data_IF_033874557533
#
_entry.id   IF_033874557533
#
_cell.length_a   1.000
_cell.length_b   1.000
_cell.length_c   1.000
_cell.angle_alpha   90.00
_cell.angle_beta   90.00
_cell.angle_gamma   90.00
#
_symmetry.space_group_name_H-M   'P 1'
#
loop_
_entity.id
_entity.type
_entity.pdbx_description
1 polymer ?
#
# COMPACT_ATOMS: atom_id res chain seq x y z
N UNK A 1 27.16 13.00 20.46
CA UNK A 1 26.78 13.07 19.01
C UNK A 1 26.43 12.51 18.28
N UNK A 2 25.58 11.14 17.90
CA UNK A 2 25.68 10.29 17.21
C UNK A 2 24.76 10.53 16.08
N UNK A 3 25.63 10.95 14.82
CA UNK A 3 24.91 11.15 13.63
C UNK A 3 24.16 9.55 13.28
N UNK A 4 22.78 9.59 12.94
CA UNK A 4 21.82 8.79 12.22
C UNK A 4 22.28 8.72 11.11
N UNK A 5 23.55 8.03 10.18
CA UNK A 5 23.38 7.75 8.63
C UNK A 5 22.41 7.76 8.22
N UNK A 6 22.29 8.28 7.54
CA UNK A 6 20.98 7.99 6.49
C UNK A 6 21.37 7.32 5.28
N UNK A 7 21.69 6.07 5.59
CA UNK A 7 21.97 5.37 4.01
C UNK A 7 21.24 5.34 3.48
N UNK A 8 21.01 6.80 2.23
CA UNK A 8 20.22 6.08 0.72
C UNK A 8 21.16 5.54 0.26
N UNK A 9 20.76 4.18 -0.41
CA UNK A 9 21.23 3.51 -1.19
C UNK A 9 20.39 3.90 -2.36
N UNK A 10 20.72 4.14 -3.67
CA UNK A 10 20.06 3.92 -4.75
C UNK A 10 20.62 2.98 -5.41
N UNK A 11 19.75 1.67 -5.68
CA UNK A 11 20.16 0.35 -6.18
C UNK A 11 19.65 0.05 -7.24
N UNK A 12 20.10 -0.25 -8.27
CA UNK A 12 19.32 -1.03 -9.47
C UNK A 12 19.11 -2.06 -8.98
N UNK A 13 18.19 -2.52 -8.69
CA UNK A 13 17.04 -4.23 -8.84
C UNK A 13 16.43 -3.75 -9.75
N UNK A 14 16.21 -3.89 -10.87
CA UNK A 14 14.97 -3.31 -11.66
C UNK A 14 14.54 -2.24 -11.16
N UNK A 15 15.29 -1.59 -11.14
CA UNK A 15 14.84 0.22 -11.11
C UNK A 15 13.95 0.46 -9.75
N UNK A 16 14.05 -0.21 -8.38
CA UNK A 16 13.16 0.40 -6.80
C UNK A 16 13.98 1.74 -6.55
N UNK A 17 13.05 2.34 -6.40
CA UNK A 17 13.94 3.57 -4.98
C UNK A 17 13.45 3.00 -4.01
N UNK A 18 14.23 3.14 -2.83
CA UNK A 18 13.62 2.54 -1.40
C UNK A 18 14.71 3.01 -0.77
N UNK A 19 14.12 3.64 0.82
CA UNK A 19 14.92 3.76 1.75
C UNK A 19 14.96 2.87 2.85
N UNK A 20 16.12 2.79 3.40
CA UNK A 20 15.91 2.34 4.94
C UNK A 20 16.76 2.89 6.10
N UNK A 21 16.45 2.46 7.70
CA UNK A 21 17.08 3.31 8.90
C UNK A 21 16.38 2.12 9.68
N UNK A 22 17.24 2.39 11.10
CA UNK A 22 17.48 1.62 12.07
C UNK A 22 17.90 0.18 11.89
N UNK A 23 17.75 -0.81 13.02
CA UNK A 23 18.10 -1.78 13.43
C UNK A 23 17.22 -2.81 14.28
N UNK A 24 17.15 -4.14 13.68
CA UNK A 24 16.08 -4.78 14.49
C UNK A 24 15.03 -5.73 13.38
N UNK A 25 13.77 -6.41 14.07
CA UNK A 25 13.10 -6.78 13.08
C UNK A 25 12.94 -6.16 11.89
N UNK A 26 12.68 -6.29 10.72
CA UNK A 26 12.18 -5.33 9.76
C UNK A 26 10.97 -5.76 9.38
N UNK A 27 10.79 -4.03 9.37
CA UNK A 27 9.42 -3.57 8.85
C UNK A 27 9.06 -2.60 6.88
N UNK A 28 8.52 -2.92 6.71
CA UNK A 28 8.34 -2.41 5.50
C UNK A 28 6.93 -2.23 4.92
N UNK A 29 7.10 -0.74 4.66
CA UNK A 29 5.90 0.22 4.35
C UNK A 29 5.49 0.14 2.72
N UNK A 30 4.48 0.00 2.29
CA UNK A 30 3.75 -0.16 1.09
C UNK A 30 3.06 1.02 0.52
N UNK A 31 3.48 2.19 -0.23
CA UNK A 31 2.10 2.89 -0.04
C UNK A 31 1.18 3.25 -0.91
N UNK A 32 0.22 3.83 -1.21
CA UNK A 32 -0.98 3.87 -1.92
C UNK A 32 -1.06 4.20 -3.26
N UNK A 33 -1.95 4.21 -3.85
CA UNK A 33 -2.04 4.85 -5.31
C UNK A 33 -1.84 6.27 -5.15
N UNK A 34 -1.50 6.48 -6.44
CA UNK A 34 -1.21 8.24 -6.60
C UNK A 34 0.04 8.88 -5.63
N UNK A 35 0.91 8.20 -4.51
CA UNK A 35 1.63 8.26 -3.58
C UNK A 35 2.97 7.62 -3.55
N UNK A 36 3.89 7.82 -2.94
CA UNK A 36 5.17 7.66 -3.01
C UNK A 36 5.45 7.12 -1.43
N UNK A 37 7.23 6.54 -1.19
CA UNK A 37 7.51 6.57 0.10
C UNK A 37 7.42 7.81 1.43
N UNK A 38 6.95 8.60 0.70
CA UNK A 38 7.33 9.96 1.55
C UNK A 38 5.75 9.91 2.58
N UNK A 39 4.63 9.18 1.75
CA UNK A 39 3.35 9.34 2.58
C UNK A 39 3.86 8.54 4.17
N UNK A 40 5.07 7.57 4.12
CA UNK A 40 5.38 7.00 5.39
C UNK A 40 6.39 7.67 6.30
N UNK A 41 6.75 8.88 6.13
CA UNK A 41 7.16 10.11 7.03
C UNK A 41 7.40 9.66 8.47
N UNK A 42 6.27 9.86 8.70
CA UNK A 42 6.00 9.70 10.37
C UNK A 42 6.19 8.08 10.66
N UNK A 43 5.73 7.46 10.30
CA UNK A 43 6.22 5.93 10.93
C UNK A 43 7.48 5.81 10.51
N UNK A 44 8.01 6.05 9.15
CA UNK A 44 9.46 5.51 9.38
C UNK A 44 10.18 6.04 10.15
N UNK A 45 10.38 7.51 10.47
CA UNK A 45 10.55 8.26 11.87
C UNK A 45 10.80 7.63 13.21
N UNK A 46 10.03 7.10 13.37
CA UNK A 46 8.97 6.67 14.94
C UNK A 46 10.05 5.36 14.65
N UNK A 47 9.31 4.09 13.68
CA UNK A 47 10.00 2.93 13.86
C UNK A 47 11.23 2.54 13.75
N UNK A 48 11.86 3.43 12.99
CA UNK A 48 13.15 3.49 13.00
C UNK A 48 14.13 3.35 14.05
N UNK A 49 13.37 3.49 15.52
CA UNK A 49 14.14 4.07 16.58
C UNK A 49 14.48 2.51 17.39
N UNK A 50 13.80 1.52 17.02
CA UNK A 50 13.80 -0.12 17.11
C UNK A 50 13.46 -0.75 16.31
N UNK A 51 13.01 -0.90 14.87
CA UNK A 51 12.92 -1.60 13.93
C UNK A 51 13.94 -1.05 12.30
N UNK A 52 14.23 -2.20 11.55
CA UNK A 52 14.82 -2.10 10.22
C UNK A 52 13.79 -1.83 9.68
N UNK A 53 14.05 -0.73 9.59
CA UNK A 53 12.60 0.07 8.32
C UNK A 53 12.78 -0.05 7.54
N UNK A 54 12.13 -0.53 6.19
CA UNK A 54 12.39 -0.22 4.63
C UNK A 54 10.97 0.87 4.24
N UNK A 55 11.24 1.75 3.54
CA UNK A 55 10.44 2.13 2.61
C UNK A 55 10.56 2.27 1.38
N UNK A 56 9.73 1.98 0.07
CA UNK A 56 10.38 2.04 -1.43
C UNK A 56 8.68 2.89 -2.47
N UNK A 57 9.19 2.97 -2.92
CA UNK A 57 8.46 3.43 -4.19
C UNK A 57 8.11 1.86 -5.44
N UNK A 58 6.50 2.05 -5.07
CA UNK A 58 6.32 0.90 -5.94
C UNK A 58 6.60 0.97 -7.48
N UNK A 59 6.41 0.48 -8.35
CA UNK A 59 6.79 0.68 -9.98
C UNK A 59 5.60 1.08 -10.28
N UNK A 60 6.11 2.10 -11.50
CA UNK A 60 5.42 3.24 -11.83
C UNK A 60 4.83 4.46 -10.71
N UNK A 61 5.30 4.19 -9.47
CA UNK A 61 5.09 5.45 -8.72
C UNK A 61 6.64 6.20 -7.98
N UNK A 62 6.59 7.73 -7.64
CA UNK A 62 7.79 8.13 -6.83
C UNK A 62 8.98 8.20 -8.13
N UNK A 63 10.30 7.93 -7.47
CA UNK A 63 11.46 7.58 -8.24
C UNK A 63 11.54 6.20 -8.88
N UNK A 64 10.99 4.93 -8.65
CA UNK A 64 10.87 3.89 -9.40
C UNK A 64 10.45 3.85 -10.79
N UNK A 65 11.08 3.10 -11.72
CA UNK A 65 10.98 3.03 -13.14
C UNK A 65 9.35 2.52 -13.28
N UNK A 66 8.85 3.08 -14.30
CA UNK A 66 7.59 3.15 -15.03
C UNK A 66 7.56 1.73 -15.47
N UNK A 67 6.83 0.89 -15.55
CA UNK A 67 6.13 -0.01 -16.46
C UNK A 67 5.82 -0.03 -18.07
N UNK A 68 5.86 -1.04 -18.85
CA UNK A 68 5.71 -1.05 -20.18
C UNK A 68 4.08 -1.11 -20.16
N UNK A 69 3.37 -1.00 -20.96
CA UNK A 69 2.12 -1.46 -21.31
C UNK A 69 1.81 -3.25 -21.75
N UNK A 70 3.09 -3.61 -22.11
CA UNK A 70 3.30 -5.07 -22.66
C UNK A 70 3.47 -6.57 -22.12
N UNK A 71 4.18 -5.50 -20.60
CA UNK A 71 4.39 -6.34 -19.69
C UNK A 71 3.77 -6.84 -18.53
N UNK A 72 3.18 -7.47 -18.33
CA UNK A 72 1.99 -7.78 -16.99
C UNK A 72 3.04 -8.35 -15.76
N UNK A 73 2.83 -8.03 -14.56
CA UNK A 73 3.05 -8.02 -13.29
C UNK A 73 2.88 -8.00 -12.15
N UNK A 74 2.82 -8.26 -10.92
CA UNK A 74 2.47 -8.26 -9.99
C UNK A 74 3.31 -7.33 -8.78
N UNK A 75 2.79 -7.00 -8.15
CA UNK A 75 3.31 -5.64 -7.29
C UNK A 75 4.19 -6.50 -6.29
N UNK A 76 3.61 -7.84 -5.64
CA UNK A 76 3.83 -8.17 -4.56
C UNK A 76 5.21 -9.27 -5.10
N UNK A 77 5.31 -9.38 -6.32
CA UNK A 77 6.76 -9.94 -6.97
C UNK A 77 7.86 -9.03 -6.78
N UNK A 78 7.54 -7.88 -6.94
CA UNK A 78 8.40 -6.95 -7.15
C UNK A 78 8.89 -6.35 -5.49
N UNK A 79 7.95 -6.42 -4.64
CA UNK A 79 8.34 -6.77 -2.76
C UNK A 79 9.32 -8.05 -2.63
N UNK A 80 8.86 -8.76 -3.23
CA UNK A 80 9.44 -10.09 -2.79
C UNK A 80 11.15 -10.03 -3.25
N UNK A 81 11.10 -9.03 -4.21
CA UNK A 81 12.73 -9.12 -5.55
C UNK A 81 13.31 -8.03 -4.35
N UNK A 82 12.76 -7.31 -3.34
CA UNK A 82 13.72 -6.35 -2.73
C UNK A 82 13.93 -6.81 -1.52
N UNK A 83 12.50 -8.10 -0.79
CA UNK A 83 13.44 -8.49 0.36
C UNK A 83 14.54 -8.66 0.15
N UNK A 84 14.25 -10.37 -1.57
CA UNK A 84 15.75 -11.31 -1.63
C UNK A 84 17.28 -10.21 -1.71
N UNK A 85 16.87 -9.17 -2.50
CA UNK A 85 18.04 -8.18 -2.45
C UNK A 85 19.07 -7.26 -1.23
N UNK A 86 17.50 -7.41 -0.07
CA UNK A 86 18.21 -6.87 1.07
C UNK A 86 18.66 -7.56 2.40
N UNK A 87 18.29 -9.07 1.49
CA UNK A 87 18.65 -10.04 2.64
C UNK A 87 17.40 -10.28 3.99
N UNK A 88 16.46 -10.30 3.46
CA UNK A 88 15.64 -9.98 4.45
C UNK A 88 14.67 -11.11 3.89
N UNK A 89 14.45 -12.36 4.84
CA UNK A 89 13.78 -13.63 4.92
C UNK A 89 12.38 -13.48 5.15
N UNK A 90 12.26 -12.60 6.17
CA UNK A 90 10.50 -12.27 6.85
C UNK A 90 10.75 -10.98 7.26
N UNK A 91 9.37 -10.11 7.05
CA UNK A 91 9.55 -8.93 7.40
C UNK A 91 8.02 -8.54 8.31
N UNK A 92 7.27 -7.44 8.88
CA UNK A 92 6.36 -6.99 9.12
C UNK A 92 6.03 -6.30 7.66
N UNK A 93 4.72 -6.53 7.23
CA UNK A 93 4.34 -5.94 6.07
C UNK A 93 3.34 -5.08 6.44
N UNK A 94 3.52 -3.73 6.13
CA UNK A 94 2.40 -2.48 6.72
C UNK A 94 2.08 -1.92 5.07
N UNK A 95 0.96 -2.07 4.92
CA UNK A 95 0.09 -1.22 3.06
C UNK A 95 -0.70 -0.98 3.87
N UNK A 96 -1.32 0.15 2.96
CA UNK A 96 -2.02 1.32 3.13
C UNK A 96 -2.89 1.33 1.60
N UNK A 97 -4.31 1.23 1.69
CA UNK A 97 -4.63 1.24 0.59
C UNK A 97 -4.39 0.04 -0.50
N UNK A 98 -3.81 0.79 -1.98
CA UNK A 98 -3.03 -0.08 -2.90
C UNK A 98 -1.90 -1.09 -1.90
N UNK A 99 -0.97 -0.50 -1.24
CA UNK A 99 -0.54 -1.44 0.11
C UNK A 99 -0.98 -2.61 0.61
N UNK A 100 -2.24 -2.09 1.41
CA UNK A 100 -2.48 -3.05 1.53
C UNK A 100 -3.39 -3.88 1.14
N UNK A 101 -3.67 -4.41 -0.64
CA UNK A 101 -4.24 -5.14 -1.56
C UNK A 101 -2.62 -5.80 -1.48
N UNK A 102 -1.61 -5.52 -1.76
CA UNK A 102 -0.08 -5.94 -2.16
C UNK A 102 0.35 -6.78 -0.77
N UNK A 103 -0.40 -6.34 0.51
CA UNK A 103 -0.07 -7.18 1.64
C UNK A 103 -0.56 -8.23 2.21
N UNK A 104 -1.86 -8.34 1.23
CA UNK A 104 -3.38 -9.23 0.94
C UNK A 104 -2.52 -9.93 0.26
N UNK A 105 -2.14 -9.95 -0.97
CA UNK A 105 -1.36 -10.70 -2.01
C UNK A 105 -0.10 -11.54 -1.58
N UNK A 106 1.05 -10.49 -0.33
CA UNK A 106 1.56 -11.33 0.34
C UNK A 106 1.10 -12.26 1.26
N UNK A 107 0.14 -12.33 2.20
CA UNK A 107 -0.54 -13.21 2.59
C UNK A 107 -1.26 -14.35 1.92
N UNK A 108 -1.44 -14.35 1.15
CA UNK A 108 -1.99 -15.12 -0.48
C UNK A 108 -1.00 -15.88 -0.73
N UNK A 109 0.09 -15.40 -1.52
CA UNK A 109 0.88 -16.02 -2.10
C UNK A 109 2.23 -16.34 -1.42
N UNK A 110 2.74 -15.11 -0.31
CA UNK A 110 4.37 -15.35 0.49
C UNK A 110 4.13 -15.56 1.81
N UNK A 111 3.46 -16.08 2.26
CA UNK A 111 2.51 -16.42 4.07
C UNK A 111 4.24 -16.40 4.76
N UNK A 112 5.07 -17.31 4.41
CA UNK A 112 5.73 -17.70 5.17
C UNK A 112 7.48 -16.42 4.69
N UNK A 113 7.52 -15.50 4.21
CA UNK A 113 8.52 -14.33 3.98
C UNK A 113 7.22 -13.23 4.87
N UNK A 114 6.43 -13.68 5.94
CA UNK A 114 5.50 -12.55 6.54
C UNK A 114 6.10 -12.74 7.89
N UNK A 115 6.45 -11.81 8.76
CA UNK A 115 6.31 -11.78 10.05
C UNK A 115 4.59 -11.48 10.77
N UNK A 116 4.35 -10.50 10.18
CA UNK A 116 3.40 -10.22 10.47
C UNK A 116 2.22 -9.39 9.29
N UNK A 117 1.02 -9.02 9.35
CA UNK A 117 0.83 -8.40 8.37
C UNK A 117 -0.54 -7.22 8.84
N UNK A 118 0.12 -5.51 8.39
CA UNK A 118 -0.88 -4.47 9.11
C UNK A 118 -1.71 -3.99 7.60
N UNK A 119 -3.14 -4.23 7.58
CA UNK A 119 -3.50 -3.99 6.46
C UNK A 119 -4.38 -2.30 6.48
N UNK A 120 -3.98 -1.30 6.56
CA UNK A 120 -4.66 0.10 6.33
C UNK A 120 -5.85 0.68 5.22
N UNK A 121 -6.58 0.33 5.25
CA UNK A 121 -7.88 0.52 4.15
C UNK A 121 -7.59 0.08 2.81
N UNK A 122 -7.17 -1.37 2.94
CA UNK A 122 -6.72 -2.35 1.64
C UNK A 122 -7.46 -3.79 2.51
N UNK A 123 -8.10 -4.56 1.30
CA UNK A 123 -8.62 -5.91 1.66
C UNK A 123 -8.29 -6.05 0.07
N UNK A 124 -9.14 -7.43 0.47
CA UNK A 124 -9.41 -8.25 -1.30
C UNK A 124 -10.66 -7.78 -1.78
N UNK A 125 -10.42 -8.13 -3.08
CA UNK A 125 -11.66 -7.69 -4.07
C UNK A 125 -11.87 -9.06 -4.84
N UNK A 126 -13.67 -9.29 -4.68
CA UNK A 126 -14.00 -10.17 -5.82
C UNK A 126 -13.87 -9.17 -7.19
N UNK A 127 -12.40 -10.29 -7.62
CA UNK A 127 -12.54 -10.05 -9.54
C UNK A 127 -12.01 -10.85 -10.57
N UNK A 128 -12.43 -11.03 -11.59
CA UNK A 128 -12.11 -11.83 -12.25
C UNK A 128 -10.30 -12.19 -12.00
N UNK A 129 -10.09 -13.33 -12.61
CA UNK A 129 -8.26 -14.19 -12.49
C UNK A 129 -7.72 -13.14 -12.59
N UNK A 130 -6.43 -12.93 -12.87
CA UNK A 130 -5.40 -12.07 -13.37
C UNK A 130 -4.93 -12.63 -14.49
N UNK A 131 -4.99 -14.35 -15.23
CA UNK A 131 -4.91 -14.93 -15.96
C UNK A 131 -5.79 -14.70 -17.24
N UNK A 132 -6.99 -13.99 -16.82
CA UNK A 132 -7.63 -13.51 -18.16
C UNK A 132 -7.41 -12.39 -18.77
N UNK A 133 -6.42 -12.43 -20.02
CA UNK A 133 -6.48 -11.10 -20.64
C UNK A 133 -8.06 -10.30 -21.22
N UNK A 134 -7.74 -8.90 -21.11
CA UNK A 134 -8.98 -8.37 -21.18
C UNK A 134 -9.77 -8.79 -22.26
N UNK A 135 -11.08 -8.21 -22.23
CA UNK A 135 -12.18 -8.97 -23.57
C UNK A 135 -11.79 -7.66 -24.04
N UNK A 136 -12.26 -7.90 -25.76
CA UNK A 136 -12.30 -6.97 -26.90
C UNK A 136 -13.40 -5.44 -26.11
N UNK A 137 -14.41 -5.69 -25.62
CA UNK A 137 -15.50 -4.58 -24.49
C UNK A 137 -14.61 -3.90 -23.42
N UNK A 138 -13.98 -4.79 -22.58
CA UNK A 138 -13.27 -4.52 -21.23
C UNK A 138 -12.28 -2.95 -21.86
N UNK A 139 -11.46 -3.75 -23.16
CA UNK A 139 -10.84 -3.27 -23.55
C UNK A 139 -10.80 -1.73 -24.55
N UNK A 140 -12.01 -2.02 -24.72
CA UNK A 140 -12.95 -0.52 -25.48
C UNK A 140 -13.15 0.56 -24.38
N UNK A 141 -13.82 -0.39 -23.41
CA UNK A 141 -14.00 0.96 -22.51
C UNK A 141 -13.20 1.20 -21.78
N UNK A 142 -11.77 0.63 -21.80
CA UNK A 142 -10.78 0.94 -21.52
C UNK A 142 -10.24 2.19 -21.99
N UNK A 143 -10.07 2.12 -23.59
CA UNK A 143 -9.97 3.25 -24.50
C UNK A 143 -10.35 4.38 -24.19
N UNK A 144 -12.15 3.90 -24.21
CA UNK A 144 -12.74 5.41 -23.81
C UNK A 144 -12.67 6.43 -22.27
N UNK A 145 -12.74 5.35 -21.50
CA UNK A 145 -11.89 6.07 -19.95
C UNK A 145 -10.63 6.74 -20.52
N UNK A 146 -9.71 6.07 -21.33
CA UNK A 146 -8.32 7.04 -21.56
C UNK A 146 -8.55 8.53 -22.13
N UNK A 147 -9.36 7.76 -23.31
CA UNK A 147 -9.34 8.86 -24.42
C UNK A 147 -10.27 10.23 -23.59
N UNK A 148 -11.51 9.86 -22.27
CA UNK A 148 -11.67 10.61 -21.34
C UNK A 148 -11.07 11.76 -20.77
N UNK A 149 -10.51 10.62 -20.32
CA UNK A 149 -9.28 11.69 -19.59
C UNK A 149 -8.62 12.17 -19.76
N UNK A 150 -7.78 12.15 -21.33
CA UNK A 150 -6.65 12.94 -21.76
C UNK A 150 -7.72 14.35 -21.92
N UNK A 151 -9.33 13.98 -22.34
CA UNK A 151 -9.58 15.21 -22.97
C UNK A 151 -10.17 16.29 -21.97
N UNK A 152 -10.50 15.45 -20.67
CA UNK A 152 -10.70 16.35 -19.36
C UNK A 152 -9.68 17.14 -18.78
N UNK A 153 -8.58 16.43 -18.82
CA UNK A 153 -6.84 16.52 -18.28
C UNK A 153 -6.37 15.98 -17.29
N UNK A 154 -5.15 15.69 -17.18
CA UNK A 154 -4.55 15.39 -15.96
C UNK A 154 -4.76 16.23 -14.76
N UNK A 155 -4.37 17.32 -14.68
CA UNK A 155 -4.43 17.91 -13.76
C UNK A 155 -6.01 18.26 -12.97
N UNK A 156 -6.73 18.25 -13.85
CA UNK A 156 -8.20 18.20 -13.62
C UNK A 156 -8.67 16.80 -12.81
N UNK A 157 -8.22 15.64 -12.74
CA UNK A 157 -8.40 14.37 -12.82
C UNK A 157 -7.25 14.69 -11.01
N UNK A 158 -6.04 15.15 -11.13
CA UNK A 158 -5.60 14.83 -9.72
C UNK A 158 -5.80 15.97 -8.82
N UNK A 159 -6.51 16.99 -9.12
CA UNK A 159 -7.54 17.69 -8.20
C UNK A 159 -8.68 16.91 -7.85
N UNK A 160 -9.15 16.56 -8.44
CA UNK A 160 -10.91 15.77 -8.14
C UNK A 160 -10.34 14.73 -7.14
N UNK A 161 -8.76 13.77 -7.18
CA UNK A 161 -8.71 12.85 -6.52
C UNK A 161 -8.15 13.59 -5.16
N UNK A 162 -7.75 14.33 -5.58
CA UNK A 162 -6.85 15.17 -3.99
C UNK A 162 -8.23 15.75 -3.25
N UNK A 163 -8.72 16.30 -4.09
CA UNK A 163 -10.19 16.53 -3.06
C UNK A 163 -11.58 15.44 -2.61
N UNK A 164 -11.23 14.41 -3.27
CA UNK A 164 -11.66 13.59 -2.97
C UNK A 164 -11.62 12.52 -1.37
N UNK A 165 -10.53 12.14 -1.37
CA UNK A 165 -9.18 12.19 -0.38
C UNK A 165 -9.31 13.38 1.01
N UNK A 166 -9.59 14.15 0.45
CA UNK A 166 -9.38 15.26 1.72
C UNK A 166 -11.04 15.36 2.32
N UNK A 167 -11.78 15.05 1.43
CA UNK A 167 -13.25 15.23 1.75
C UNK A 167 -13.42 13.50 2.43
N UNK A 168 -13.05 12.73 2.71
CA UNK A 168 -12.83 11.41 2.95
C UNK A 168 -12.50 11.81 4.42
N UNK A 169 -11.69 12.47 4.21
CA UNK A 169 -11.33 13.04 6.20
C UNK A 169 -11.95 13.37 7.00
N UNK A 170 -11.40 12.89 8.44
CA UNK A 170 -12.21 13.43 9.87
C UNK A 170 -11.60 14.78 10.00
N UNK A 171 -11.70 15.31 11.40
CA UNK A 171 -11.13 16.61 11.88
C UNK A 171 -9.90 17.50 11.58
N UNK A 172 -8.80 16.01 11.37
CA UNK A 172 -7.54 16.41 11.58
C UNK A 172 -6.85 16.53 10.07
N UNK A 173 -7.95 16.28 8.88
CA UNK A 173 -7.78 15.96 7.43
C UNK A 173 -6.43 17.26 6.82
N UNK A 174 -6.84 18.04 7.60
CA UNK A 174 -5.78 19.55 7.19
C UNK A 174 -4.56 19.20 7.13
N UNK A 175 -3.76 18.96 8.30
CA UNK A 175 -2.63 18.21 8.27
C UNK A 175 -1.73 17.68 7.26
N UNK A 176 -2.91 16.47 6.73
CA UNK A 176 -2.22 15.77 5.56
C UNK A 176 -2.32 16.67 4.06
N UNK A 177 -2.83 18.07 4.24
CA UNK A 177 -3.30 18.83 2.47
C UNK A 177 -2.29 18.89 1.76
N UNK A 178 -1.40 19.56 2.79
CA UNK A 178 0.29 19.78 1.68
C UNK A 178 1.01 19.11 1.04
N UNK A 179 1.65 17.65 2.43
CA UNK A 179 2.03 16.78 1.77
C UNK A 179 1.50 15.66 1.24
N UNK A 180 0.49 15.66 1.23
CA UNK A 180 -0.28 14.86 0.10
C UNK A 180 -0.68 15.48 -0.87
N UNK A 181 -0.93 16.67 -1.75
CA UNK A 181 -0.98 17.10 -2.90
C UNK A 181 0.24 17.25 -3.58
N UNK A 182 1.48 17.50 -2.52
CA UNK A 182 2.73 17.27 -3.38
C UNK A 182 3.31 16.48 -4.39
N UNK A 183 2.68 14.93 -3.28
CA UNK A 183 2.86 13.59 -3.99
C UNK A 183 2.01 13.44 -5.13
N UNK A 184 0.59 13.82 -5.19
CA UNK A 184 -0.54 13.66 -6.35
C UNK A 184 -0.12 14.56 -7.77
N UNK A 185 0.79 15.81 -6.97
CA UNK A 185 1.07 16.67 -7.77
C UNK A 185 2.18 16.50 -9.11
N UNK A 186 3.21 15.35 -7.84
CA UNK A 186 4.39 15.10 -8.84
C UNK A 186 4.20 13.65 -9.10
N UNK A 187 2.78 13.08 -9.35
CA UNK A 187 3.13 12.04 -9.84
C UNK A 187 2.90 12.40 -11.45
N UNK A 188 3.43 11.21 -11.75
CA UNK A 188 3.02 10.83 -13.38
C UNK A 188 1.85 10.93 -14.07
N UNK A 189 0.91 9.86 -13.29
CA UNK A 189 -0.18 9.67 -14.00
C UNK A 189 -0.32 8.87 -14.92
N UNK A 190 0.78 7.54 -15.09
CA UNK A 190 0.75 7.25 -16.32
C UNK A 190 -0.30 6.19 -16.11
N UNK A 191 -0.27 5.37 -15.01
CA UNK A 191 -1.32 4.21 -15.20
C UNK A 191 -2.95 4.58 -15.18
N UNK A 192 -3.39 5.93 -14.79
CA UNK A 192 -4.92 6.12 -15.37
C UNK A 192 -4.76 6.48 -17.04
N UNK A 193 -3.68 6.65 -17.88
CA UNK A 193 -3.68 6.98 -19.04
C UNK A 193 -2.88 6.38 -20.03
N UNK A 194 -2.67 4.63 -19.23
CA UNK A 194 -1.79 3.57 -20.13
C UNK A 194 -2.98 2.18 -19.80
N UNK A 195 -3.12 2.01 -20.56
CA UNK A 195 -3.34 -0.17 -20.52
C UNK A 195 -2.35 -0.82 -19.24
N UNK A 196 -2.47 -0.50 -18.15
CA UNK A 196 -1.16 -1.26 -17.41
C UNK A 196 -2.00 -2.63 -17.23
N UNK A 197 -1.33 -3.18 -17.49
CA UNK A 197 -1.28 -5.10 -17.17
C UNK A 197 -0.54 -5.43 -15.51
N UNK A 198 -1.10 -4.53 -14.86
CA UNK A 198 -0.82 -4.76 -13.23
C UNK A 198 -1.68 -6.10 -12.59
N UNK A 199 -1.34 -7.09 -12.64
CA UNK A 199 -2.42 -7.70 -11.17
C UNK A 199 -2.17 -7.50 -9.98
N UNK A 200 -3.44 -6.96 -9.59
CA UNK A 200 -3.29 -6.43 -7.84
C UNK A 200 -4.13 -7.81 -7.06
N UNK A 201 -3.97 -7.26 -6.05
CA UNK A 201 -4.27 -8.44 -4.92
C UNK A 201 -5.40 -8.51 -4.96
N UNK A 202 -6.37 -9.53 -4.89
CA UNK A 202 -8.11 -10.15 -5.06
C UNK A 202 -8.12 -10.64 -6.22
N UNK A 203 -7.43 -10.58 -6.51
CA UNK A 203 -8.07 -11.01 -8.20
C UNK A 203 -8.09 -13.12 -7.98
N UNK A 204 -7.28 -13.50 -7.77
CA UNK A 204 -6.68 -15.11 -6.91
C UNK A 204 -6.55 -14.90 -5.47
N UNK A 205 -6.31 -13.90 -4.61
CA UNK A 205 -6.00 -13.98 -3.91
C UNK A 205 -7.05 -14.87 -2.96
N UNK A 206 -7.76 -14.62 -2.70
CA UNK A 206 -9.40 -15.58 -2.23
C UNK A 206 -9.40 -16.84 -2.64
N UNK A 207 -8.79 -17.63 -3.23
CA UNK A 207 -8.61 -18.67 -3.70
C UNK A 207 -7.87 -19.05 -2.99
N UNK A 208 -6.51 -18.73 -2.72
CA UNK A 208 -5.16 -19.11 -2.35
C UNK A 208 -5.30 -19.07 -0.72
N UNK A 209 -5.78 -17.56 0.25
CA UNK A 209 -6.19 -17.62 1.24
C UNK A 209 -6.88 -18.73 1.81
N UNK A 210 -8.31 -19.52 1.14
CA UNK A 210 -8.90 -20.14 1.13
C UNK A 210 -8.69 -21.97 1.02
N UNK A 211 -7.42 -21.93 0.65
CA UNK A 211 -6.45 -23.25 0.63
C UNK A 211 -5.96 -23.57 1.89
N UNK A 212 -4.87 -22.12 1.98
CA UNK A 212 -3.78 -21.75 2.70
C UNK A 212 -4.48 -21.58 4.35
N UNK A 213 -5.10 -20.33 4.54
CA UNK A 213 -5.81 -19.93 6.04
C UNK A 213 -4.49 -20.17 6.65
N UNK A 214 -3.72 -18.72 6.28
CA UNK A 214 -2.62 -18.27 7.21
C UNK A 214 -2.49 -17.87 8.24
N UNK A 215 -1.86 -18.11 9.22
CA UNK A 215 -1.43 -18.51 10.52
C UNK A 215 -0.80 -17.25 11.17
N UNK A 216 -0.71 -16.25 9.82
CA UNK A 216 0.81 -15.32 10.04
C UNK A 216 -0.32 -14.01 10.72
N UNK A 217 0.07 -13.26 11.55
CA UNK A 217 -0.70 -12.50 12.50
C UNK A 217 -1.30 -10.93 11.45
N UNK A 218 -2.34 -10.99 11.54
CA UNK A 218 -2.94 -9.46 10.85
C UNK A 218 -3.47 -8.86 11.25
N UNK A 219 -2.97 -8.02 11.32
CA UNK A 219 -4.38 -6.47 11.48
C UNK A 219 -4.81 -5.55 10.29
N UNK A 220 -6.12 -5.53 10.31
CA UNK A 220 -7.02 -4.88 9.68
C UNK A 220 -7.23 -3.61 10.07
N UNK A 221 -7.05 -2.76 9.59
CA UNK A 221 -7.15 -0.97 10.35
C UNK A 221 -8.04 -0.20 9.44
N UNK A 222 -9.21 0.35 9.78
CA UNK A 222 -10.25 1.00 8.66
C UNK A 222 -10.29 2.44 9.45
N UNK A 223 -10.34 3.39 9.03
CA UNK A 223 -10.72 4.84 9.21
C UNK A 223 -12.08 5.16 8.97
N UNK A 224 -13.26 5.53 10.05
CA UNK A 224 -14.49 5.82 9.99
C UNK A 224 -14.27 7.70 10.34
N UNK A 225 -15.33 8.17 9.54
CA UNK A 225 -15.71 9.73 9.40
C UNK A 225 -17.09 9.93 8.79
N UNK A 226 -17.73 10.67 8.90
CA UNK A 226 -19.19 10.92 8.01
C UNK A 226 -18.98 10.96 6.64
N UNK A 227 -17.96 10.57 6.43
CA UNK A 227 -17.53 10.64 4.61
C UNK A 227 -16.99 9.46 4.33
N UNK A 228 -16.51 8.97 4.95
CA UNK A 228 -16.09 7.52 5.18
C UNK A 228 -16.43 6.37 5.65
N UNK A 229 -17.01 5.77 4.88
CA UNK A 229 -17.75 4.51 5.23
C UNK A 229 -17.10 2.92 4.97
N UNK A 230 -16.40 2.42 5.98
CA UNK A 230 -15.52 1.09 6.78
C UNK A 230 -16.72 -0.01 6.46
N UNK A 231 -15.81 -1.17 6.46
CA UNK A 231 -16.55 -2.50 6.82
C UNK A 231 -16.28 -2.26 8.36
N UNK A 232 -17.26 -2.70 8.55
CA UNK A 232 -17.28 -3.76 9.94
C UNK A 232 -16.80 -5.32 9.81
N UNK A 233 -17.07 -5.57 8.75
CA UNK A 233 -16.29 -7.40 8.40
C UNK A 233 -16.36 -7.07 6.67
N UNK A 234 -14.47 -6.87 7.26
CA UNK A 234 -13.55 -6.86 6.27
C UNK A 234 -13.70 -7.66 5.32
N UNK A 235 -13.69 -8.63 4.44
CA UNK A 235 -13.37 -9.62 3.71
C UNK A 235 -12.37 -10.51 3.69
N UNK A 236 -11.38 -10.44 4.04
CA UNK A 236 -10.35 -11.34 4.24
C UNK A 236 -10.57 -11.82 5.36
N UNK A 237 -11.28 -11.36 6.46
CA UNK A 237 -10.87 -11.77 7.98
C UNK A 237 -11.76 -12.78 8.04
N UNK A 238 -12.34 -13.36 6.69
CA UNK A 238 -13.27 -14.88 6.92
C UNK A 238 -11.71 -16.04 6.29
N UNK A 239 -10.93 -15.71 6.07
CA UNK A 239 -9.65 -16.24 5.85
C UNK A 239 -8.04 -16.33 7.02
N UNK A 240 -8.54 -15.46 7.43
CA UNK A 240 -7.32 -14.92 8.74
C UNK A 240 -7.70 -15.68 9.85
N UNK A 241 -7.17 -16.93 10.54
CA UNK A 241 -7.97 -17.36 11.53
C UNK A 241 -6.79 -16.44 13.10
N UNK A 242 -5.87 -15.77 12.54
CA UNK A 242 -5.18 -15.00 13.65
C UNK A 242 -5.69 -13.14 13.19
N UNK A 243 -6.01 -13.02 12.53
CA UNK A 243 -6.92 -11.47 11.92
C UNK A 243 -7.82 -10.88 13.04
N UNK A 244 -7.30 -9.30 13.28
CA UNK A 244 -8.44 -8.65 13.97
C UNK A 244 -8.31 -7.30 13.13
N UNK A 245 -9.95 -6.63 13.65
CA UNK A 245 -9.87 -5.14 13.25
C UNK A 245 -10.15 -4.40 14.05
N UNK A 246 -9.48 -3.21 13.51
CA UNK A 246 -9.44 -1.78 14.64
C UNK A 246 -9.87 -0.65 13.99
N UNK A 247 -10.85 -0.25 14.23
CA UNK A 247 -11.21 1.01 13.84
C UNK A 247 -10.68 2.48 14.51
N UNK A 248 -9.79 3.45 13.24
CA UNK A 248 -9.61 4.71 14.20
C UNK A 248 -11.00 5.89 13.35
N UNK A 249 -11.37 6.07 14.72
CA UNK A 249 -12.09 7.08 14.43
C UNK A 249 -12.11 8.39 14.23
N UNK A 250 -12.59 8.96 13.73
CA UNK A 250 -12.81 10.18 12.97
C UNK A 250 -11.24 10.78 12.10
N UNK A 251 -11.83 9.76 11.39
CA UNK A 251 -10.20 9.69 10.24
C UNK A 251 -10.87 9.09 8.74
N UNK A 252 -10.38 9.59 8.00
CA UNK A 252 -10.47 9.29 6.64
C UNK A 252 -9.57 8.14 6.19
N UNK A 253 -9.52 7.90 4.86
CA UNK A 253 -8.51 6.96 3.77
C UNK A 253 -7.44 6.94 4.58
N UNK A 254 -6.46 8.28 4.34
CA UNK A 254 -5.39 8.34 4.14
C UNK A 254 -4.84 8.79 5.99
N UNK A 255 -5.23 7.59 7.17
CA UNK A 255 -5.36 7.62 8.37
C UNK A 255 -3.77 7.75 8.86
N UNK A 256 -2.85 7.21 8.01
CA UNK A 256 -1.29 7.42 8.51
C UNK A 256 -1.11 8.56 8.38
N UNK A 257 -1.22 9.56 7.28
CA UNK A 257 -1.19 10.77 7.51
C UNK A 257 -1.95 11.68 8.40
N UNK A 258 -3.06 11.41 8.86
CA UNK A 258 -4.17 12.38 9.20
C UNK A 258 -3.63 12.14 10.58
N UNK A 259 -4.26 10.95 11.11
CA UNK A 259 -3.65 10.70 12.44
C UNK A 259 -2.69 9.62 13.10
N UNK A 260 -1.28 10.33 12.49
CA UNK A 260 -0.05 9.10 12.51
C UNK A 260 -0.13 9.34 14.16
N UNK A 261 -0.56 9.56 15.02
CA UNK A 261 -0.31 9.21 16.80
C UNK A 261 -0.75 8.05 16.71
N UNK A 262 -2.82 7.86 16.38
CA UNK A 262 -3.55 6.74 16.52
C UNK A 262 -2.99 5.92 15.77
N UNK A 263 -2.30 5.72 14.30
CA UNK A 263 -2.36 4.85 13.73
C UNK A 263 -0.51 4.12 13.96
N UNK A 264 0.16 5.05 14.30
CA UNK A 264 1.20 4.62 15.12
C UNK A 264 1.32 3.69 16.50
N UNK A 265 0.43 4.52 17.32
CA UNK A 265 -0.35 3.35 18.61
C UNK A 265 -0.70 2.05 18.20
N UNK A 266 -1.63 1.76 16.88
CA UNK A 266 -2.14 0.76 16.88
C UNK A 266 -1.13 0.08 16.06
N UNK A 267 0.03 -0.18 15.19
CA UNK A 267 0.72 -0.65 14.97
C UNK A 267 2.16 -1.03 15.68
N UNK A 268 2.20 -0.38 16.81
CA UNK A 268 3.13 -0.72 17.57
C UNK A 268 2.77 -1.26 18.99
N UNK A 269 1.20 -1.23 19.22
CA UNK A 269 0.58 -2.24 20.23
C UNK A 269 -0.14 -3.72 19.24
N UNK A 270 0.14 -3.63 18.16
CA UNK A 270 0.04 -4.78 17.47
C UNK A 270 1.79 -5.61 17.09
N UNK A 271 2.17 -4.68 16.84
CA UNK A 271 3.53 -5.46 17.08
C UNK A 271 4.16 -5.95 18.34
N UNK A 272 3.87 -5.64 19.70
CA UNK A 272 4.05 -6.10 20.76
C UNK A 272 3.15 -6.89 21.56
N UNK A 273 2.06 -7.39 20.99
CA UNK A 273 1.48 -8.63 21.16
C UNK A 273 1.73 -9.79 20.24
N UNK A 274 2.28 -9.53 19.58
CA UNK A 274 2.44 -10.84 18.38
C UNK A 274 4.55 -11.42 18.87
N UNK A 275 5.15 -10.32 19.58
CA UNK A 275 6.25 -10.54 20.59
C UNK A 275 6.12 -11.75 21.40
N UNK A 276 4.92 -11.68 21.90
CA UNK A 276 4.71 -12.44 23.46
C UNK A 276 4.29 -14.05 22.85
#
# INVERSE_FOLDING_TARGET
LHSTSRRQRQMCIRDRYYEEAGQGEPIIFVHGHSLDHRMWNEQFSVFAKKYHVIRYDLRGYGTSSSQTEDYQFMHVEDLVTLMDSLHIKKAHIVGLSLGGFITADMLAYFPDRMLSAFLASGNIRKSKGPSEPMTKEEAKVRDEEIAALKQKGVEVMKKEWFEGLMKSGGSQRERMRVPLWQMIDEWDAWQPLHKEVRVVAGLDAIEELKKSHPAVPALIVEGHSSDNKFSKNPPILEYLPNGKLKIIEDCGHMMNMERPEEFNAALEEFLINIEQ
#
